data_IF_928549644296
#
_entry.id   IF_928549644296
#
_cell.length_a   1.000
_cell.length_b   1.000
_cell.length_c   1.000
_cell.angle_alpha   90.00
_cell.angle_beta   90.00
_cell.angle_gamma   90.00
#
_symmetry.space_group_name_H-M   'P 1'
#
loop_
_entity.id
_entity.type
_entity.pdbx_description
1 polymer ?
#
# COMPACT_ATOMS: atom_id res chain seq x y z
N UNK A 1 -11.82 1.42 -10.09
CA UNK A 1 -11.30 1.26 -8.43
C UNK A 1 -11.69 2.85 -8.25
N UNK A 2 -12.58 3.07 -7.24
CA UNK A 2 -12.96 4.31 -6.48
C UNK A 2 -12.53 4.98 -5.47
N UNK A 3 -11.02 5.47 -5.74
CA UNK A 3 -9.91 5.82 -4.76
C UNK A 3 -10.56 6.97 -3.56
N UNK A 4 -11.84 6.95 -3.99
CA UNK A 4 -12.34 8.45 -3.18
C UNK A 4 -12.84 7.45 -1.58
N UNK A 5 -13.84 6.59 -2.13
CA UNK A 5 -14.19 5.92 -1.02
C UNK A 5 -12.91 4.89 -0.31
N UNK A 6 -12.11 4.94 -1.00
CA UNK A 6 -10.60 3.87 -0.34
C UNK A 6 -10.10 5.02 0.94
N UNK A 7 -9.96 6.19 0.27
CA UNK A 7 -9.55 7.48 1.06
C UNK A 7 -10.13 7.46 2.32
N UNK A 8 -11.32 7.30 2.22
CA UNK A 8 -12.17 7.91 2.97
C UNK A 8 -12.22 6.44 4.38
N UNK A 9 -12.12 5.17 3.33
CA UNK A 9 -11.97 3.83 4.34
C UNK A 9 -10.70 4.16 5.42
N UNK A 10 -9.58 4.49 4.89
CA UNK A 10 -8.36 4.28 5.26
C UNK A 10 -8.70 5.19 6.42
N UNK A 11 -8.78 6.28 5.96
CA UNK A 11 -8.55 7.40 7.17
C UNK A 11 -9.80 7.20 8.02
N UNK A 12 -10.83 6.19 8.22
CA UNK A 12 -12.44 5.92 8.95
C UNK A 12 -11.50 5.11 9.88
N UNK A 13 -11.03 3.98 9.41
CA UNK A 13 -10.04 2.61 10.20
C UNK A 13 -9.05 3.58 11.15
N UNK A 14 -8.41 4.24 10.38
CA UNK A 14 -7.05 4.85 11.33
C UNK A 14 -7.53 5.79 12.70
N UNK A 15 -8.71 6.41 12.57
CA UNK A 15 -9.20 7.09 13.48
C UNK A 15 -9.79 6.25 14.98
N UNK A 16 -10.25 4.97 14.08
CA UNK A 16 -11.20 4.06 15.50
C UNK A 16 -10.31 3.34 15.85
N UNK A 17 -8.71 3.16 15.55
CA UNK A 17 -7.62 2.27 15.61
C UNK A 17 -7.33 3.73 17.14
N UNK A 18 -7.52 4.85 16.40
CA UNK A 18 -6.39 5.95 17.91
C UNK A 18 -7.29 6.28 18.52
N UNK A 19 -8.54 6.34 18.20
CA UNK A 19 -9.56 6.47 19.37
C UNK A 19 -9.58 5.23 20.81
N UNK A 20 -9.83 4.27 19.97
CA UNK A 20 -9.82 2.85 20.89
C UNK A 20 -8.29 2.59 21.26
N UNK A 21 -7.70 3.05 21.01
CA UNK A 21 -6.00 2.80 21.79
C UNK A 21 -5.59 3.80 22.14
N UNK A 22 -6.51 4.92 22.69
CA UNK A 22 -6.47 6.51 23.58
C UNK A 22 -5.04 6.78 22.76
N UNK A 23 -4.98 7.08 21.91
CA UNK A 23 -3.56 7.27 21.17
C UNK A 23 -3.95 9.22 20.61
N UNK A 24 -2.65 9.49 21.78
CA UNK A 24 -3.06 11.04 21.71
C UNK A 24 -1.32 11.57 21.39
N UNK A 25 -0.86 11.75 19.78
CA UNK A 25 0.14 12.50 19.42
C UNK A 25 -0.23 13.27 18.27
N UNK A 26 1.19 13.83 18.28
CA UNK A 26 0.75 15.33 17.47
C UNK A 26 0.96 14.77 15.82
N UNK A 27 0.89 15.43 14.94
CA UNK A 27 0.28 15.29 13.80
C UNK A 27 1.93 15.49 12.69
N UNK A 28 2.69 15.58 13.40
CA UNK A 28 4.59 15.26 12.79
C UNK A 28 4.47 13.37 13.63
N UNK A 29 4.10 13.19 14.82
CA UNK A 29 4.32 11.66 15.28
C UNK A 29 3.19 10.90 14.29
N UNK A 30 2.07 11.16 13.77
CA UNK A 30 0.98 10.24 13.31
C UNK A 30 1.88 9.86 11.92
N UNK A 31 2.29 11.04 11.18
CA UNK A 31 3.06 11.55 10.05
C UNK A 31 4.27 10.30 9.81
N UNK A 32 5.12 10.63 10.45
CA UNK A 32 6.17 9.54 11.03
C UNK A 32 6.02 7.97 10.78
N UNK A 33 4.83 7.69 11.89
CA UNK A 33 4.26 6.45 12.28
C UNK A 33 3.98 5.73 10.58
N UNK A 34 3.05 6.49 10.03
CA UNK A 34 2.54 6.26 8.94
C UNK A 34 3.48 5.44 7.33
N UNK A 35 4.71 7.00 7.42
CA UNK A 35 5.67 6.53 6.81
C UNK A 35 6.48 5.34 7.00
N UNK A 36 6.59 4.94 8.71
CA UNK A 36 7.50 3.42 8.83
C UNK A 36 6.77 2.49 8.48
N UNK A 37 4.92 2.55 8.93
CA UNK A 37 4.15 1.36 8.65
C UNK A 37 4.39 1.16 7.35
N UNK A 38 4.24 2.03 6.22
CA UNK A 38 4.50 1.99 4.55
C UNK A 38 5.53 1.32 4.53
N UNK A 39 6.90 1.83 5.03
CA UNK A 39 8.12 0.89 4.69
C UNK A 39 7.96 -0.48 4.72
N UNK A 40 7.36 -0.57 6.18
CA UNK A 40 7.48 -2.10 6.76
C UNK A 40 6.37 -3.09 5.49
N UNK A 41 5.44 -2.67 5.34
CA UNK A 41 4.53 -3.04 4.57
C UNK A 41 4.98 -3.72 2.98
N UNK A 42 5.67 -2.41 2.31
CA UNK A 42 6.36 -2.80 1.36
C UNK A 42 7.31 -3.60 1.55
N UNK A 43 8.30 -4.14 2.46
CA UNK A 43 9.12 -5.43 2.95
C UNK A 43 7.94 -6.43 2.89
N UNK A 44 6.91 -6.35 3.74
CA UNK A 44 5.89 -7.17 3.50
C UNK A 44 5.90 -8.25 2.23
N UNK A 45 5.29 -7.29 1.60
CA UNK A 45 5.04 -7.39 0.04
C UNK A 45 5.81 -7.75 -0.58
N UNK A 46 7.44 -7.06 -0.93
CA UNK A 46 8.42 -8.23 -1.16
C UNK A 46 8.88 -9.58 -0.24
N UNK A 47 9.13 -9.47 0.94
CA UNK A 47 9.35 -10.97 1.55
C UNK A 47 8.04 -11.78 1.53
N UNK A 48 7.03 -11.44 0.98
CA UNK A 48 5.33 -12.54 0.84
C UNK A 48 5.89 -12.91 -0.62
N UNK A 49 5.79 -12.32 -1.59
CA UNK A 49 6.55 -12.23 -2.85
C UNK A 49 7.62 -13.25 -3.15
N UNK A 50 8.85 -13.17 -2.79
CA UNK A 50 10.27 -13.80 -2.79
C UNK A 50 10.52 -13.09 -4.43
N UNK A 51 9.93 -12.21 -5.12
CA UNK A 51 11.06 -11.95 -6.07
C UNK A 51 12.60 -11.79 -6.11
N UNK A 52 12.88 -10.80 -5.05
CA UNK A 52 14.38 -10.94 -5.01
C UNK A 52 15.59 -12.16 -4.70
N UNK A 53 14.55 -13.44 -4.00
CA UNK A 53 15.07 -15.01 -3.99
C UNK A 53 15.42 -15.38 -5.34
N UNK A 54 16.30 -14.55 -5.79
CA UNK A 54 16.68 -15.66 -7.60
C UNK A 54 16.95 -16.62 -7.31
N UNK A 55 17.86 -17.51 -5.99
CA UNK A 55 18.08 -18.82 -5.99
C UNK A 55 17.11 -19.60 -5.72
N UNK A 56 15.88 -19.30 -4.92
CA UNK A 56 14.71 -20.13 -5.11
C UNK A 56 14.02 -20.36 -6.40
N UNK A 57 13.69 -22.32 -6.33
CA UNK A 57 12.85 -22.66 -7.38
C UNK A 57 11.72 -22.36 -7.21
N UNK A 58 10.97 -22.24 -6.46
CA UNK A 58 9.31 -21.93 -5.77
C UNK A 58 9.39 -20.57 -4.99
N UNK A 59 8.75 -19.82 -5.40
CA UNK A 59 8.85 -18.47 -4.67
C UNK A 59 7.32 -18.01 -4.41
N UNK A 60 7.37 -17.58 -3.35
CA UNK A 60 6.22 -16.83 -2.92
C UNK A 60 5.91 -17.75 -1.52
N UNK A 61 5.57 -16.71 -0.38
CA UNK A 61 4.41 -17.68 0.65
C UNK A 61 3.23 -17.45 0.75
N UNK A 62 2.72 -18.55 1.60
CA UNK A 62 1.16 -18.37 1.64
C UNK A 62 0.95 -18.68 3.16
N UNK A 63 -0.14 -17.94 3.72
CA UNK A 63 -0.52 -17.98 4.89
C UNK A 63 -1.72 -19.42 5.07
N UNK A 64 -2.26 -19.86 5.82
CA UNK A 64 -3.14 -20.64 6.22
C UNK A 64 -4.08 -20.91 5.41
N UNK A 65 -4.24 -21.40 4.99
CA UNK A 65 -5.59 -21.11 3.63
C UNK A 65 -6.10 -20.09 2.97
N UNK A 66 -4.79 -19.97 2.38
CA UNK A 66 -4.57 -18.67 1.37
C UNK A 66 -4.22 -18.91 0.52
N UNK A 67 -3.78 -19.28 -1.31
CA UNK A 67 -3.15 -19.16 -1.92
C UNK A 67 -1.84 -18.68 -2.10
N UNK A 68 -0.43 -18.27 -2.59
CA UNK A 68 0.80 -17.15 -2.61
C UNK A 68 0.52 -15.91 -2.88
N UNK A 69 -0.89 -16.00 -3.95
CA UNK A 69 -1.64 -14.76 -4.72
C UNK A 69 -2.11 -13.97 -3.95
N UNK A 70 -2.71 -15.00 -3.14
CA UNK A 70 -4.03 -14.25 -2.20
C UNK A 70 -3.21 -13.33 -0.87
N UNK A 71 -2.59 -13.97 -0.36
CA UNK A 71 -1.22 -13.41 0.55
C UNK A 71 -0.62 -12.40 0.07
N UNK A 72 0.38 -12.18 -1.10
CA UNK A 72 0.52 -11.47 -1.83
C UNK A 72 -0.38 -10.62 -1.61
N UNK A 73 -1.51 -10.58 -2.32
CA UNK A 73 -2.82 -8.99 -2.39
C UNK A 73 -2.67 -8.64 -1.01
N UNK A 74 -2.84 -9.70 0.08
CA UNK A 74 -3.22 -9.10 1.59
C UNK A 74 -2.18 -8.14 2.03
N UNK A 75 -0.85 -8.11 1.62
CA UNK A 75 -0.26 -7.15 1.88
C UNK A 75 0.30 -6.60 1.03
N UNK A 76 -0.05 -6.25 -0.02
CA UNK A 76 -0.46 -5.02 -1.02
C UNK A 76 -1.52 -4.71 -0.57
N UNK A 77 -2.75 -4.58 -0.34
CA UNK A 77 -3.59 -3.45 0.22
C UNK A 77 -3.18 -2.98 1.74
N UNK A 78 -2.41 -3.80 2.33
CA UNK A 78 -1.85 -3.20 4.00
C UNK A 78 -0.78 -1.99 3.33
N UNK A 79 -0.21 -2.11 2.75
CA UNK A 79 0.50 -1.01 2.44
C UNK A 79 -0.09 0.08 1.35
N UNK A 80 -1.33 -0.45 0.39
CA UNK A 80 -2.61 0.74 0.01
C UNK A 80 -2.90 1.57 0.79
N UNK A 81 -3.36 1.04 1.80
CA UNK A 81 -3.89 1.11 3.09
C UNK A 81 -3.71 2.44 3.89
N UNK A 82 -1.65 2.08 3.82
CA UNK A 82 -0.78 3.42 4.71
C UNK A 82 -0.88 4.38 3.61
N UNK A 83 -0.53 3.81 1.90
CA UNK A 83 -0.14 5.14 0.88
C UNK A 83 -1.50 6.03 0.85
N UNK A 84 -2.65 5.61 1.33
CA UNK A 84 -4.09 6.46 0.94
C UNK A 84 -3.91 7.48 2.77
N UNK A 85 -3.56 6.79 3.74
CA UNK A 85 -3.36 7.28 5.11
C UNK A 85 -2.81 8.07 4.32
N UNK A 86 -1.35 8.35 4.21
CA UNK A 86 -0.27 9.83 4.01
C UNK A 86 -0.87 10.46 3.10
N UNK A 87 -1.54 9.83 1.74
CA UNK A 87 -2.03 10.98 0.80
C UNK A 87 -2.81 11.84 2.10
N UNK A 88 -3.80 11.98 2.25
CA UNK A 88 -5.07 12.42 3.52
C UNK A 88 -4.13 13.33 4.53
N UNK A 89 -2.91 12.68 5.03
CA UNK A 89 -1.97 13.56 6.42
C UNK A 89 -1.80 14.72 5.61
N UNK A 90 -0.90 14.43 4.51
CA UNK A 90 -0.15 15.84 3.44
C UNK A 90 -0.67 16.42 2.57
N UNK A 91 -2.17 16.17 2.32
CA UNK A 91 -3.24 17.00 1.29
C UNK A 91 -2.68 16.40 -0.04
N UNK A 92 -2.06 15.59 -0.38
CA UNK A 92 -1.90 14.89 -1.40
C UNK A 92 -2.94 14.02 -2.43
N UNK A 93 -4.21 14.25 -1.55
CA UNK A 93 -5.07 13.24 -2.33
C UNK A 93 -5.56 13.32 -4.03
N UNK A 94 -5.17 14.71 -3.99
CA UNK A 94 -5.06 14.80 -5.43
C UNK A 94 -4.08 13.66 -6.64
N UNK A 95 -3.45 13.84 -5.60
CA UNK A 95 -2.44 12.86 -6.69
C UNK A 95 -2.90 11.49 -6.85
N UNK A 96 -3.94 10.43 -5.60
CA UNK A 96 -4.37 9.72 -5.91
C UNK A 96 -5.39 9.67 -6.61
N UNK A 97 -6.22 10.62 -6.22
CA UNK A 97 -7.55 10.75 -6.79
C UNK A 97 -7.12 10.90 -8.67
N UNK A 98 -6.15 12.13 -9.27
CA UNK A 98 -5.65 12.04 -10.70
C UNK A 98 -5.52 10.92 -10.79
N UNK A 99 -5.00 9.66 -10.22
CA UNK A 99 -4.24 8.82 -10.92
C UNK A 99 -5.10 8.02 -11.55
N UNK A 100 -6.96 7.71 -10.99
CA UNK A 100 -7.94 7.07 -11.68
C UNK A 100 -7.67 7.27 -13.57
N UNK A 101 -7.90 8.19 -13.94
CA UNK A 101 -8.07 8.40 -15.28
C UNK A 101 -6.71 7.78 -15.92
N UNK A 102 -5.12 7.48 -15.20
CA UNK A 102 -4.59 7.10 -15.45
C UNK A 102 -4.33 5.31 -15.90
N UNK A 103 -5.15 4.76 -15.12
CA UNK A 103 -5.81 2.86 -14.88
C UNK A 103 -4.96 2.42 -15.97
N UNK A 104 -5.90 2.43 -17.12
CA UNK A 104 -5.99 2.23 -18.48
C UNK A 104 -4.53 2.53 -19.19
N UNK A 105 -3.66 3.62 -19.10
CA UNK A 105 -2.67 3.84 -19.35
C UNK A 105 -1.68 2.71 -18.64
N UNK A 106 -1.58 2.92 -17.38
CA UNK A 106 -0.90 1.80 -16.44
C UNK A 106 -0.75 0.79 -16.68
N UNK A 107 -1.98 0.23 -17.03
CA UNK A 107 -2.49 -1.68 -17.63
C UNK A 107 -1.61 -1.80 -18.64
N UNK A 108 -1.47 -0.53 -19.30
CA UNK A 108 -1.02 -1.03 -20.71
C UNK A 108 0.83 -0.92 -20.32
N UNK A 109 1.57 -0.49 -19.43
CA UNK A 109 3.16 -0.72 -19.24
C UNK A 109 3.42 -2.13 -19.75
N UNK A 110 4.58 -2.33 -19.90
CA UNK A 110 5.22 -3.59 -19.92
C UNK A 110 5.87 -4.14 -17.77
N UNK A 111 5.39 -5.33 -18.41
CA UNK A 111 5.92 -6.25 -17.12
C UNK A 111 7.10 -5.71 -16.57
N UNK A 112 7.73 -4.99 -15.66
CA UNK A 112 8.84 -4.97 -14.83
C UNK A 112 9.89 -6.38 -14.80
N UNK A 113 10.60 -6.80 -15.53
CA UNK A 113 11.48 -7.70 -15.74
C UNK A 113 12.86 -7.48 -14.29
N UNK A 114 12.97 -6.93 -14.03
CA UNK A 114 13.66 -6.13 -12.74
C UNK A 114 12.62 -5.25 -11.47
N UNK A 115 11.81 -6.06 -10.64
CA UNK A 115 11.29 -6.06 -9.68
C UNK A 115 12.50 -5.53 -8.41
N UNK A 116 13.28 -5.16 -8.08
CA UNK A 116 14.53 -5.38 -6.87
C UNK A 116 14.25 -3.46 -8.04
N UNK A 117 14.95 -3.19 -8.90
CA UNK A 117 15.11 -2.15 -9.75
C UNK A 117 13.65 -0.68 -9.11
N UNK A 118 12.87 -1.20 -9.43
CA UNK A 118 11.93 -1.03 -9.66
C UNK A 118 11.07 -0.81 -7.57
N UNK A 119 11.43 -1.61 -7.04
CA UNK A 119 11.12 -1.19 -5.70
C UNK A 119 12.32 -0.75 -5.19
N UNK A 120 13.46 -0.45 -5.58
CA UNK A 120 14.66 0.47 -5.02
C UNK A 120 14.09 2.02 -5.51
N UNK A 121 13.83 2.13 -6.57
CA UNK A 121 13.26 3.34 -7.32
C UNK A 121 12.01 4.15 -6.26
N UNK A 122 10.82 3.21 -5.92
CA UNK A 122 9.74 3.74 -5.21
C UNK A 122 9.92 3.74 -4.06
N UNK A 123 10.68 3.21 -2.82
CA UNK A 123 11.74 3.06 -1.73
C UNK A 123 12.11 4.50 -1.83
N UNK A 124 12.93 5.11 -2.59
CA UNK A 124 13.90 6.38 -3.00
C UNK A 124 12.98 7.69 -2.94
N UNK A 125 12.13 6.80 -3.49
CA UNK A 125 10.68 8.59 -3.95
C UNK A 125 9.96 8.55 -2.64
N UNK A 126 9.72 7.51 -2.03
CA UNK A 126 8.76 7.46 -0.50
C UNK A 126 10.18 8.11 0.47
N UNK A 127 11.04 8.11 0.54
CA UNK A 127 12.09 8.68 1.75
C UNK A 127 12.56 10.30 1.20
N UNK A 128 12.38 10.53 0.06
CA UNK A 128 12.20 11.75 -0.50
C UNK A 128 11.32 12.48 -0.04
N UNK A 129 10.05 11.87 -0.71
CA UNK A 129 8.87 11.71 -0.58
C UNK A 129 8.37 13.16 1.15
N UNK A 130 9.33 11.77 2.12
CA UNK A 130 9.37 12.15 4.01
C UNK A 130 10.03 13.40 3.95
N UNK A 131 11.52 13.16 3.37
CA UNK A 131 12.62 14.29 4.20
C UNK A 131 12.79 15.40 3.54
N UNK A 132 11.90 15.67 1.86
CA UNK A 132 11.95 16.45 1.18
C UNK A 132 10.48 17.37 1.37
N UNK A 133 9.41 16.44 1.52
CA UNK A 133 8.04 17.32 1.67
C UNK A 133 7.60 17.00 0.64
N UNK A 134 8.25 16.56 -0.76
CA UNK A 134 8.23 16.35 -1.95
C UNK A 134 6.78 15.67 -2.43
N UNK A 135 5.76 16.31 -2.57
CA UNK A 135 4.32 16.02 -3.48
C UNK A 135 4.28 14.95 -4.69
N UNK A 136 6.04 15.37 -5.14
CA UNK A 136 6.09 15.18 -6.71
C UNK A 136 6.23 13.70 -6.51
N UNK A 137 7.55 13.40 -5.01
CA UNK A 137 7.99 12.57 -5.06
C UNK A 137 7.16 11.15 -4.85
N UNK A 138 6.16 11.58 -3.80
CA UNK A 138 5.27 11.12 -3.50
C UNK A 138 4.37 10.04 -4.62
N UNK A 139 3.77 11.38 -5.74
CA UNK A 139 3.17 10.88 -6.78
C UNK A 139 3.93 9.54 -7.43
N UNK A 140 5.15 10.06 -7.67
CA UNK A 140 6.12 8.70 -8.24
C UNK A 140 6.20 7.70 -7.94
N UNK A 141 6.52 7.79 -6.35
CA UNK A 141 6.11 6.27 -5.83
C UNK A 141 4.93 5.79 -5.64
N UNK A 142 3.85 6.55 -5.45
CA UNK A 142 1.73 6.06 -5.68
C UNK A 142 2.13 5.57 -7.40
N UNK A 143 2.80 5.76 -8.26
CA UNK A 143 2.37 5.21 -9.88
C UNK A 143 3.12 4.25 -10.00
N UNK A 144 4.41 4.04 -8.94
CA UNK A 144 5.36 2.90 -9.53
C UNK A 144 4.59 1.46 -8.47
N UNK A 145 3.99 1.99 -7.02
CA UNK A 145 2.95 0.80 -6.56
C UNK A 145 1.87 0.92 -7.35
N UNK A 146 0.90 1.37 -7.84
CA UNK A 146 -0.08 1.06 -8.44
C UNK A 146 0.89 0.13 -10.07
N UNK A 147 1.89 0.33 -10.48
CA UNK A 147 2.46 -0.56 -11.53
C UNK A 147 2.42 -1.59 -11.02
N UNK A 148 2.63 -1.99 -9.58
CA UNK A 148 3.13 -3.22 -8.78
C UNK A 148 2.00 -4.13 -8.95
N UNK A 149 0.74 -3.16 -8.57
CA UNK A 149 -0.26 -4.68 -8.24
C UNK A 149 -0.85 -4.29 -9.45
N UNK A 150 -0.94 -3.75 -10.52
CA UNK A 150 -2.35 -3.82 -11.95
C UNK A 150 -1.25 -4.13 -12.67
N UNK A 151 0.18 -4.61 -12.94
CA UNK A 151 0.68 -4.99 -13.71
C UNK A 151 1.48 -6.51 -13.32
N UNK A 152 2.56 -5.83 -12.45
CA UNK A 152 3.66 -6.87 -12.33
C UNK A 152 3.05 -8.10 -11.62
N UNK A 153 2.10 -7.86 -10.45
CA UNK A 153 1.40 -8.65 -9.82
C UNK A 153 -0.02 -9.28 -10.56
N UNK A 154 -0.35 -8.54 -11.48
CA UNK A 154 -1.91 -9.02 -12.78
C UNK A 154 -2.40 -8.73 -11.72
N UNK A 155 -2.73 -8.29 -10.80
CA UNK A 155 -4.54 -7.97 -10.15
C UNK A 155 -5.19 -6.90 -10.73
N UNK A 156 -6.65 -7.28 -10.29
CA UNK A 156 -7.70 -6.00 -11.32
C UNK A 156 -7.64 -5.23 -9.73
N UNK A 157 -8.44 -4.22 -10.47
CA UNK A 157 -9.13 -3.02 -9.51
C UNK A 157 -10.24 -3.54 -8.67
N UNK A 158 -11.43 -5.23 -9.08
CA UNK A 158 -11.85 -5.55 -8.20
C UNK A 158 -11.53 -6.39 -6.93
N UNK A 159 -10.55 -7.14 -7.22
CA UNK A 159 -9.53 -7.78 -6.87
C UNK A 159 -8.69 -7.21 -5.35
N UNK A 160 -8.01 -6.08 -5.83
CA UNK A 160 -7.60 -4.82 -5.09
C UNK A 160 -8.88 -4.03 -4.16
N UNK A 161 -9.67 -3.56 -4.76
CA UNK A 161 -11.24 -3.44 -3.77
C UNK A 161 -11.29 -3.82 -2.90
N UNK A 162 -11.75 -5.29 -3.24
CA UNK A 162 -12.49 -6.17 -2.25
C UNK A 162 -11.32 -6.81 -1.25
N UNK A 163 -10.20 -6.84 -1.62
CA UNK A 163 -9.23 -7.22 -0.88
C UNK A 163 -8.90 -5.98 0.58
N UNK A 164 -8.93 -4.88 0.06
CA UNK A 164 -8.77 -3.66 0.66
C UNK A 164 -10.03 -3.82 1.65
N UNK A 165 -11.70 -4.04 1.17
CA UNK A 165 -12.13 -3.95 2.00
C UNK A 165 -12.53 -4.71 3.17
N UNK A 166 -12.11 -5.98 2.62
CA UNK A 166 -12.35 -7.31 3.47
C UNK A 166 -11.24 -7.03 4.71
N UNK A 167 -9.79 -6.48 4.26
CA UNK A 167 -8.83 -6.42 5.33
C UNK A 167 -9.16 -5.35 6.20
N UNK A 168 -9.47 -4.01 6.21
CA UNK A 168 -10.41 -2.81 6.48
C UNK A 168 -11.33 -3.81 7.61
N UNK A 169 -12.01 -4.18 7.34
CA UNK A 169 -13.14 -4.45 8.47
C UNK A 169 -12.44 -6.00 9.25
N UNK A 170 -11.21 -7.19 8.94
CA UNK A 170 -10.46 -7.73 9.88
C UNK A 170 -9.85 -6.85 11.01
N UNK A 171 -9.15 -5.62 10.57
CA UNK A 171 -8.45 -4.79 11.16
C UNK A 171 -9.29 -4.22 12.58
N UNK A 172 -10.60 -3.51 11.86
CA UNK A 172 -11.77 -3.46 12.52
C UNK A 172 -11.56 -4.35 13.98
N UNK A 173 -11.99 -5.66 13.33
CA UNK A 173 -12.67 -6.76 14.80
C UNK A 173 -11.37 -6.79 15.64
N UNK A 174 -10.21 -7.21 15.34
CA UNK A 174 -9.09 -7.13 15.50
C UNK A 174 -8.57 -5.91 16.94
N UNK A 175 -9.69 -4.76 16.81
CA UNK A 175 -9.23 -3.89 17.70
C UNK A 175 -10.19 -3.99 18.90
N UNK A 176 -11.60 -4.76 18.62
CA UNK A 176 -12.64 -5.26 20.00
C UNK A 176 -11.70 -6.18 20.50
N UNK A 177 -10.62 -7.20 20.40
CA UNK A 177 -10.46 -8.10 20.89
C UNK A 177 -8.63 -8.46 21.44
N UNK A 178 -8.28 -6.67 22.20
CA UNK A 178 -7.46 -6.42 22.75
C UNK A 178 -6.18 -6.99 22.04
N UNK A 179 -6.09 -6.87 20.55
CA UNK A 179 -5.12 -7.27 19.68
C UNK A 179 -3.62 -5.83 19.79
#
# INVERSE_FOLDING_TARGET
MDLQALISSSVYLNRQIEQKKQLFWSNEARLQNAFVSLDVELAEMANTSEWFKVWKTHRGKSEPNKTPRETLLYEYVDALDFFLLISNLKNWNHFVLNSEADFDKIKHFKKEDNLDKQYLAMKRMLFDAYFNRSGESFNHAWRLFLKFGLVDFGYSEQEIKDAFNNKNQINLKRQDSNY
#
